data_IF_950771564110
#
_entry.id   IF_950771564110
#
_cell.length_a   1.000
_cell.length_b   1.000
_cell.length_c   1.000
_cell.angle_alpha   90.00
_cell.angle_beta   90.00
_cell.angle_gamma   90.00
#
_symmetry.space_group_name_H-M   'P 1'
#
loop_
_entity.id
_entity.type
_entity.pdbx_description
1 polymer ?
#
# COMPACT_ATOMS: atom_id res chain seq x y z
N UNK A 1 -11.16 2.02 7.65
CA UNK A 1 -10.80 3.32 6.36
C UNK A 1 -11.05 4.57 6.77
N UNK A 2 -12.02 5.26 6.57
CA UNK A 2 -12.27 6.75 6.71
C UNK A 2 -11.68 7.43 7.83
N UNK A 3 -12.05 6.72 8.71
CA UNK A 3 -11.60 6.64 10.28
C UNK A 3 -10.08 7.34 10.58
N UNK A 4 -9.47 6.09 9.41
CA UNK A 4 -7.72 5.93 9.96
C UNK A 4 -7.04 7.38 9.38
N UNK A 5 -7.73 7.62 7.84
CA UNK A 5 -7.57 8.93 7.06
C UNK A 5 -8.39 10.01 7.90
N UNK A 6 -8.81 10.26 8.46
CA UNK A 6 -9.23 11.00 9.59
C UNK A 6 -8.58 11.60 10.58
N UNK A 7 -7.99 10.72 11.46
CA UNK A 7 -7.36 10.75 12.18
C UNK A 7 -5.75 10.95 11.52
N UNK A 8 -5.70 10.49 10.53
CA UNK A 8 -4.03 10.92 9.86
C UNK A 8 -3.68 12.26 9.41
N UNK A 9 -4.77 12.81 8.72
CA UNK A 9 -5.56 14.41 8.25
C UNK A 9 -5.57 15.20 9.60
N UNK A 10 -5.95 14.86 10.36
CA UNK A 10 -6.20 15.81 11.90
C UNK A 10 -4.86 15.88 12.58
N UNK A 11 -4.06 15.41 12.18
CA UNK A 11 -3.17 14.54 13.46
C UNK A 11 -2.50 16.00 13.99
N UNK A 12 -2.07 17.19 13.70
CA UNK A 12 -1.85 18.61 14.16
C UNK A 12 -2.43 19.03 15.36
N UNK A 13 -4.23 18.47 14.74
CA UNK A 13 -5.34 19.34 15.69
C UNK A 13 -5.52 18.52 17.49
N UNK A 14 -5.30 16.66 16.96
CA UNK A 14 -6.36 16.05 17.70
C UNK A 14 -4.60 15.67 18.90
N UNK A 15 -3.51 16.30 18.34
CA UNK A 15 -2.38 15.57 18.79
C UNK A 15 -1.76 16.49 20.30
N UNK A 16 -2.11 16.30 21.61
CA UNK A 16 -1.57 17.39 23.01
C UNK A 16 -0.24 17.55 22.41
N UNK A 17 1.04 16.60 21.95
CA UNK A 17 2.01 16.32 22.13
C UNK A 17 2.81 16.47 20.47
N UNK A 18 4.47 17.41 20.39
CA UNK A 18 4.96 16.74 19.42
C UNK A 18 5.72 15.19 19.31
N UNK A 19 5.46 14.56 18.13
CA UNK A 19 5.69 13.12 18.17
C UNK A 19 7.15 13.05 18.45
N UNK A 20 8.37 13.75 18.37
CA UNK A 20 9.35 13.96 18.48
C UNK A 20 10.13 14.03 19.86
N UNK A 21 9.25 15.29 20.00
CA UNK A 21 9.72 15.59 21.39
C UNK A 21 9.46 14.55 23.21
N UNK A 22 10.69 14.72 24.02
CA UNK A 22 10.34 14.03 25.29
C UNK A 22 9.64 15.04 26.00
N UNK A 23 9.10 14.35 26.65
CA UNK A 23 8.11 15.22 27.37
C UNK A 23 8.40 15.22 28.91
N UNK A 24 8.74 13.63 29.47
CA UNK A 24 8.70 12.91 30.61
C UNK A 24 9.41 11.74 30.76
N UNK A 25 9.58 11.28 31.94
CA UNK A 25 9.97 10.23 32.40
C UNK A 25 9.54 8.47 30.81
N UNK A 26 10.69 7.90 30.56
CA UNK A 26 10.63 7.19 29.88
C UNK A 26 9.70 5.82 30.35
N UNK A 27 8.84 5.42 29.58
CA UNK A 27 8.07 4.16 29.37
C UNK A 27 7.43 4.30 30.65
N UNK A 28 6.71 5.79 30.76
CA UNK A 28 5.77 6.06 31.68
C UNK A 28 4.50 5.30 31.75
N UNK A 29 3.68 4.64 32.83
CA UNK A 29 2.02 4.16 31.80
C UNK A 29 1.37 4.90 31.39
N UNK A 30 0.47 4.30 31.01
CA UNK A 30 -0.92 5.09 30.54
C UNK A 30 -1.25 5.63 31.85
N UNK A 31 -1.24 7.14 31.88
CA UNK A 31 -2.35 7.93 32.87
C UNK A 31 -3.31 9.21 31.93
N UNK A 32 -4.00 10.27 32.74
CA UNK A 32 -4.50 11.13 32.80
C UNK A 32 -3.93 12.04 31.85
N UNK A 33 -2.77 12.31 31.59
CA UNK A 33 -1.81 13.27 31.56
C UNK A 33 -0.79 12.82 29.97
N UNK A 34 -0.76 11.25 29.67
CA UNK A 34 -0.20 10.64 28.70
C UNK A 34 -1.23 9.17 28.45
N UNK A 35 -2.18 9.30 28.00
CA UNK A 35 -3.70 8.44 27.33
C UNK A 35 -3.06 7.10 26.92
N UNK A 36 -2.25 7.07 26.02
CA UNK A 36 -1.06 5.59 26.21
C UNK A 36 0.16 5.21 26.48
N UNK A 37 0.21 6.10 27.59
CA UNK A 37 1.48 6.18 28.09
C UNK A 37 2.88 7.10 26.86
N UNK A 38 4.42 6.33 27.87
CA UNK A 38 5.22 7.39 26.89
C UNK A 38 6.01 5.87 26.57
N UNK A 39 6.75 6.16 25.60
CA UNK A 39 8.11 5.61 24.97
C UNK A 39 9.33 5.13 25.66
N UNK A 40 9.96 4.93 24.99
CA UNK A 40 11.73 4.47 25.56
C UNK A 40 12.09 5.56 25.57
N UNK A 41 12.25 7.07 24.60
CA UNK A 41 12.40 8.11 24.95
C UNK A 41 11.77 9.04 25.77
N UNK A 42 11.01 8.51 26.63
CA UNK A 42 9.69 9.69 27.61
C UNK A 42 9.07 10.82 26.40
N UNK A 43 9.13 10.05 24.81
CA UNK A 43 7.91 10.30 23.81
C UNK A 43 6.58 10.33 24.11
N UNK A 44 5.48 10.68 23.66
CA UNK A 44 3.80 10.88 23.97
C UNK A 44 3.42 9.17 22.74
N UNK A 45 3.24 8.01 23.09
CA UNK A 45 2.80 7.11 22.65
C UNK A 45 1.27 7.26 21.36
N UNK A 46 0.52 7.98 22.40
CA UNK A 46 -0.73 8.73 21.30
C UNK A 46 -0.25 9.17 20.38
N UNK A 47 0.52 10.58 20.79
CA UNK A 47 0.63 11.47 19.61
C UNK A 47 1.52 10.63 18.15
N UNK A 48 2.21 10.06 18.53
CA UNK A 48 3.22 8.99 17.64
C UNK A 48 2.20 8.49 17.12
N UNK A 49 1.64 7.57 17.50
CA UNK A 49 0.59 6.88 16.94
C UNK A 49 -0.39 7.17 15.69
N UNK A 50 -0.82 8.66 15.81
CA UNK A 50 -1.62 9.57 15.23
C UNK A 50 -0.64 10.04 13.70
N UNK A 51 0.53 10.78 14.18
CA UNK A 51 1.53 10.70 13.07
C UNK A 51 2.12 9.77 12.45
N UNK A 52 2.36 8.40 13.13
CA UNK A 52 2.61 7.50 12.23
C UNK A 52 1.23 6.99 11.16
N UNK A 53 0.23 7.01 11.82
CA UNK A 53 -0.64 7.19 10.67
C UNK A 53 -0.40 7.54 9.29
N UNK A 54 -0.39 8.83 8.96
CA UNK A 54 0.19 9.56 8.24
C UNK A 54 1.34 9.40 7.48
N UNK A 55 2.50 8.42 8.24
CA UNK A 55 3.42 7.80 7.63
C UNK A 55 3.12 6.64 6.82
N UNK A 56 2.76 5.96 7.51
CA UNK A 56 2.39 4.63 7.15
C UNK A 56 1.18 4.63 6.01
N UNK A 57 0.25 5.60 6.02
CA UNK A 57 -0.85 6.04 4.77
C UNK A 57 0.12 6.25 3.89
N UNK A 58 0.67 7.41 4.02
CA UNK A 58 1.09 7.58 2.55
C UNK A 58 2.65 7.14 2.29
N UNK A 59 2.95 6.22 2.59
CA UNK A 59 3.75 5.01 2.27
C UNK A 59 2.63 3.67 1.31
N UNK A 60 2.11 3.52 2.16
CA UNK A 60 1.01 2.60 1.35
C UNK A 60 0.62 3.45 -0.48
N UNK A 61 -0.06 4.69 0.17
CA UNK A 61 -0.67 5.21 -1.58
C UNK A 61 0.59 5.61 -2.32
N UNK A 62 1.78 6.17 -2.02
CA UNK A 62 2.56 6.18 -3.13
C UNK A 62 3.17 4.91 -3.62
N UNK A 63 3.60 3.92 -2.78
CA UNK A 63 3.89 2.72 -3.30
C UNK A 63 2.95 2.13 -4.12
N UNK A 64 1.32 1.99 -3.66
CA UNK A 64 0.39 1.14 -4.77
C UNK A 64 -0.36 2.48 -5.76
N UNK A 65 -0.84 3.73 -5.70
CA UNK A 65 -1.50 4.27 -6.78
C UNK A 65 -0.21 4.82 -7.70
N UNK A 66 1.18 5.64 -6.82
CA UNK A 66 1.74 6.37 -7.58
C UNK A 66 3.01 5.61 -8.42
N UNK A 67 3.39 4.38 -7.65
CA UNK A 67 4.29 3.43 -9.11
C UNK A 67 3.97 2.15 -8.98
N UNK A 68 3.12 0.93 -8.19
CA UNK A 68 2.77 -0.11 -8.78
C UNK A 68 1.45 -0.24 -9.55
N UNK A 69 0.53 0.73 -9.29
CA UNK A 69 -0.70 0.45 -10.67
C UNK A 69 -0.43 1.46 -11.66
N UNK A 70 0.12 2.10 -11.92
CA UNK A 70 0.64 3.01 -13.43
C UNK A 70 1.82 1.64 -13.62
N UNK A 71 2.92 1.42 -13.44
CA UNK A 71 3.72 0.70 -13.96
C UNK A 71 3.25 -0.89 -14.61
N UNK A 72 2.39 -1.32 -13.11
CA UNK A 72 1.76 -2.68 -13.50
C UNK A 72 0.69 -2.43 -14.49
N UNK A 73 -0.10 -1.47 -14.71
CA UNK A 73 -1.24 -1.41 -15.22
C UNK A 73 -0.83 -1.13 -17.09
N UNK A 74 0.29 -0.55 -17.35
CA UNK A 74 1.12 -0.20 -18.28
C UNK A 74 1.66 -1.78 -18.80
N UNK A 75 2.04 -2.34 -18.24
CA UNK A 75 2.96 -3.49 -18.94
C UNK A 75 2.23 -4.46 -19.09
N UNK A 76 0.93 -4.48 -17.92
CA UNK A 76 0.23 -5.62 -18.23
C UNK A 76 -1.19 -5.10 -19.72
N UNK A 77 -1.43 -3.74 -19.93
CA UNK A 77 -2.25 -3.57 -21.26
C UNK A 77 -1.81 -3.63 -22.46
N UNK A 78 -0.03 -3.35 -22.47
CA UNK A 78 0.93 -3.63 -23.38
C UNK A 78 0.91 -4.93 -24.17
N UNK A 79 1.17 -5.57 -23.10
CA UNK A 79 1.39 -7.89 -23.23
C UNK A 79 -0.07 -8.01 -23.85
N UNK A 80 -1.17 -7.09 -23.01
CA UNK A 80 -2.53 -8.09 -23.34
C UNK A 80 -3.20 -7.15 -24.79
N UNK A 81 -2.58 -6.19 -25.26
CA UNK A 81 -3.17 -5.23 -26.53
C UNK A 81 -2.62 -5.88 -27.40
N UNK A 82 -1.07 -5.98 -27.33
CA UNK A 82 0.14 -6.05 -28.88
C UNK A 82 0.06 -7.67 -28.53
N UNK A 83 0.01 -8.59 -27.84
CA UNK A 83 0.36 -9.87 -28.08
C UNK A 83 1.71 -10.32 -28.23
N UNK A 84 1.57 -11.44 -28.87
CA UNK A 84 3.24 -12.23 -29.50
C UNK A 84 4.45 -11.86 -28.59
N UNK A 85 5.21 -11.70 -29.06
CA UNK A 85 6.60 -11.03 -28.62
C UNK A 85 6.35 -10.21 -27.08
N UNK A 86 5.83 -9.12 -27.47
CA UNK A 86 6.09 -8.35 -26.22
C UNK A 86 4.72 -8.81 -24.99
N UNK A 87 3.97 -9.58 -25.47
CA UNK A 87 3.36 -10.29 -24.18
C UNK A 87 4.36 -11.69 -23.80
N UNK A 88 4.99 -11.74 -24.80
CA UNK A 88 5.89 -13.18 -23.95
C UNK A 88 6.95 -12.56 -23.35
N UNK A 89 7.62 -11.45 -23.64
CA UNK A 89 8.28 -10.82 -23.08
C UNK A 89 8.39 -9.95 -21.28
N UNK A 90 6.83 -9.52 -21.40
CA UNK A 90 6.28 -8.56 -20.22
C UNK A 90 5.94 -9.71 -19.63
N UNK A 91 5.09 -10.81 -19.81
CA UNK A 91 4.72 -11.94 -19.22
C UNK A 91 6.35 -12.49 -18.65
N UNK A 92 7.04 -12.78 -18.70
CA UNK A 92 8.37 -13.39 -18.56
C UNK A 92 8.84 -12.48 -17.13
N UNK A 93 9.06 -11.22 -17.39
CA UNK A 93 9.36 -10.39 -16.56
C UNK A 93 8.57 -10.52 -14.99
N UNK A 94 6.91 -10.40 -15.02
CA UNK A 94 6.01 -10.66 -14.51
C UNK A 94 6.80 -12.01 -13.62
N UNK A 95 6.77 -12.88 -14.46
CA UNK A 95 6.91 -14.36 -13.74
C UNK A 95 8.20 -14.77 -13.10
N UNK A 96 9.27 -13.90 -13.56
CA UNK A 96 10.54 -13.72 -12.68
C UNK A 96 10.08 -13.05 -11.03
N UNK A 97 9.53 -11.87 -11.31
CA UNK A 97 9.48 -11.17 -10.04
C UNK A 97 8.10 -12.11 -9.31
N UNK A 98 7.78 -13.06 -9.38
CA UNK A 98 6.77 -14.24 -9.03
C UNK A 98 7.34 -14.93 -8.08
N UNK A 99 8.65 -15.67 -8.61
CA UNK A 99 9.28 -16.37 -8.53
C UNK A 99 10.06 -16.26 -6.62
N UNK A 100 10.17 -14.73 -6.69
CA UNK A 100 10.71 -14.57 -5.22
C UNK A 100 9.41 -14.29 -3.99
N UNK A 101 9.74 -14.62 -2.95
CA UNK A 101 9.07 -14.41 -2.40
C UNK A 101 8.67 -13.08 -1.74
N UNK A 102 7.81 -12.11 -2.29
CA UNK A 102 7.10 -10.82 -1.87
C UNK A 102 8.16 -10.06 -1.13
N UNK A 103 8.16 -10.44 0.52
CA UNK A 103 8.44 -9.47 1.47
C UNK A 103 10.42 -10.13 1.05
N UNK A 104 10.48 -10.70 0.40
CA UNK A 104 12.04 -11.35 0.37
C UNK A 104 12.76 -10.40 -0.48
N UNK A 105 12.07 -10.54 -1.67
CA UNK A 105 12.18 -9.66 -2.96
C UNK A 105 12.26 -7.43 -2.35
N UNK A 106 11.44 -7.35 -1.57
CA UNK A 106 11.41 -5.95 -1.19
C UNK A 106 12.75 -5.83 0.01
N UNK A 107 12.91 -6.67 1.16
CA UNK A 107 14.07 -6.66 1.73
C UNK A 107 15.28 -6.71 0.72
N UNK A 108 15.35 -7.04 0.12
CA UNK A 108 16.38 -6.95 -0.86
C UNK A 108 16.80 -5.82 -1.83
N UNK A 109 15.58 -5.02 -2.40
CA UNK A 109 15.48 -4.26 -2.94
C UNK A 109 16.21 -3.14 -2.03
N UNK A 110 14.92 -3.13 -0.88
CA UNK A 110 15.89 -1.69 0.62
C UNK A 110 16.81 -1.99 0.66
N UNK A 111 17.48 -3.14 1.26
CA UNK A 111 18.82 -3.58 1.45
C UNK A 111 20.20 -2.93 0.46
N UNK A 112 19.67 -2.94 -0.86
CA UNK A 112 20.62 -2.33 -2.01
C UNK A 112 20.52 -0.47 -1.69
N UNK A 113 19.57 -0.75 -2.03
CA UNK A 113 18.87 1.15 -1.75
C UNK A 113 19.14 1.72 -1.17
N UNK A 114 19.45 0.98 0.45
CA UNK A 114 19.60 1.57 1.42
C UNK A 114 18.46 2.12 2.27
N UNK A 115 18.55 2.09 4.02
CA UNK A 115 16.77 2.10 4.41
C UNK A 115 16.46 3.47 4.62
N UNK A 116 15.34 3.60 3.97
CA UNK A 116 14.59 5.00 4.03
C UNK A 116 13.21 4.86 3.70
N UNK A 117 12.18 5.63 4.21
CA UNK A 117 10.92 5.28 3.69
C UNK A 117 10.80 5.48 2.18
N UNK A 118 11.26 6.28 1.79
CA UNK A 118 11.55 6.91 -0.34
C UNK A 118 11.91 5.10 -0.76
N UNK A 119 12.45 4.34 -0.70
CA UNK A 119 13.19 3.36 -0.57
C UNK A 119 12.49 2.47 -0.61
N UNK A 120 11.78 1.76 0.60
CA UNK A 120 10.74 0.91 0.77
C UNK A 120 9.27 1.34 -0.27
N UNK A 121 8.84 2.79 -0.18
CA UNK A 121 7.70 3.05 -1.05
C UNK A 121 7.92 2.42 -2.54
N UNK A 122 9.37 2.75 -3.00
CA UNK A 122 9.78 1.97 -4.54
C UNK A 122 10.02 0.69 -4.72
N UNK A 123 10.56 -0.07 -3.49
CA UNK A 123 10.25 -1.90 -3.29
C UNK A 123 9.39 -2.04 -3.27
N UNK A 124 8.06 -1.63 -2.68
CA UNK A 124 6.68 -2.22 -2.50
C UNK A 124 6.57 -2.11 -3.82
N UNK A 125 6.43 -0.96 -4.12
CA UNK A 125 5.58 -0.30 -5.83
C UNK A 125 6.47 -1.59 -6.80
N UNK A 126 7.27 -1.60 -6.84
CA UNK A 126 7.98 -2.49 -7.68
C UNK A 126 7.61 -4.46 -7.51
N UNK A 127 7.14 -4.82 -6.22
CA UNK A 127 6.98 -5.68 -5.77
C UNK A 127 5.77 -6.21 -5.68
N UNK A 128 4.42 -4.93 -6.32
CA UNK A 128 3.05 -5.00 -6.49
C UNK A 128 2.96 -5.12 -8.25
N UNK A 129 4.11 -4.56 -8.59
CA UNK A 129 3.60 -4.28 -10.28
C UNK A 129 3.45 -5.35 -10.71
N UNK A 130 3.77 -6.14 -10.46
CA UNK A 130 3.53 -7.55 -10.88
C UNK A 130 1.75 -7.97 -11.44
N UNK A 131 1.40 -7.89 -10.31
CA UNK A 131 -0.37 -8.45 -9.90
C UNK A 131 -0.80 -7.51 -10.49
N UNK A 132 -0.57 -5.96 -10.96
CA UNK A 132 -1.43 -5.21 -11.72
C UNK A 132 -1.32 -5.45 -12.94
N UNK A 133 -0.20 -6.00 -13.22
CA UNK A 133 0.77 -6.29 -14.67
C UNK A 133 -0.54 -7.68 -15.06
N UNK A 134 -0.71 -8.76 -14.25
CA UNK A 134 -1.26 -9.76 -14.44
C UNK A 134 -2.56 -9.42 -14.39
N UNK A 135 -3.58 -8.51 -13.99
CA UNK A 135 -5.17 -8.14 -14.00
C UNK A 135 -5.32 -7.57 -15.40
N UNK A 136 -4.45 -6.46 -15.17
CA UNK A 136 -4.46 -5.29 -16.68
C UNK A 136 -4.40 -6.10 -17.89
N UNK A 137 -3.45 -7.35 -17.48
CA UNK A 137 -3.32 -8.27 -18.97
C UNK A 137 -4.52 -8.97 -18.85
N UNK A 138 -4.82 -9.43 -18.49
CA UNK A 138 -5.94 -10.61 -18.28
C UNK A 138 -7.45 -10.10 -18.75
N UNK A 139 -7.51 -9.00 -17.99
CA UNK A 139 -8.82 -7.77 -18.74
C UNK A 139 -8.79 -7.01 -19.90
N UNK A 140 -7.75 -6.98 -20.59
CA UNK A 140 -6.71 -5.95 -21.92
C UNK A 140 -7.29 -7.50 -23.00
N UNK A 141 -6.99 -8.52 -22.71
CA UNK A 141 -7.29 -9.41 -23.71
C UNK A 141 -8.70 -9.89 -23.84
N UNK A 142 -9.88 -9.52 -22.50
CA UNK A 142 -11.01 -10.05 -22.50
C UNK A 142 -11.75 -8.49 -23.48
N UNK A 143 -11.03 -7.51 -22.99
CA UNK A 143 -12.13 -6.12 -23.97
C UNK A 143 -11.59 -5.88 -24.97
N UNK A 144 -10.14 -6.42 -25.47
CA UNK A 144 -9.47 -5.83 -27.05
C UNK A 144 -10.23 -7.42 -28.25
N UNK A 145 -10.80 -8.23 -27.23
CA UNK A 145 -11.82 -9.13 -28.38
C UNK A 145 -13.07 -9.00 -28.83
N UNK A 146 -13.63 -7.76 -27.87
CA UNK A 146 -15.14 -7.36 -28.47
C UNK A 146 -15.40 -6.81 -29.33
N UNK A 147 -16.71 -6.54 -30.20
CA UNK A 147 -17.01 -6.32 -31.67
C UNK A 147 -16.60 -4.62 -31.92
N UNK A 148 -16.70 -4.13 -31.08
CA UNK A 148 -17.26 -2.18 -30.87
C UNK A 148 -15.31 -1.94 -31.23
N UNK A 149 -14.27 -2.83 -30.56
CA UNK A 149 -13.19 -3.01 -30.66
C UNK A 149 -12.32 -3.48 -31.56
N UNK A 150 -13.42 -4.46 -32.77
CA UNK A 150 -12.56 -5.12 -33.31
C UNK A 150 -12.83 -3.51 -34.88
N UNK A 151 -14.52 -3.33 -34.59
CA UNK A 151 -15.10 -2.17 -35.47
C UNK A 151 -14.23 -0.67 -35.32
N UNK A 152 -13.48 -0.46 -34.17
CA UNK A 152 -12.92 0.21 -34.16
C UNK A 152 -11.61 0.57 -35.51
N UNK A 153 -10.98 -0.80 -35.17
CA UNK A 153 -9.78 -0.99 -35.80
C UNK A 153 -9.83 -0.84 -37.39
N UNK A 154 -10.95 -1.50 -37.74
CA UNK A 154 -11.54 -1.55 -39.32
C UNK A 154 -11.65 -0.06 -39.49
N UNK A 155 -12.31 0.61 -38.58
CA UNK A 155 -12.69 1.96 -39.24
C UNK A 155 -10.94 2.89 -39.07
N UNK A 156 -10.03 2.42 -38.90
CA UNK A 156 -8.27 2.94 -39.03
C UNK A 156 -8.13 3.69 -37.87
N UNK A 157 -8.88 3.66 -36.41
CA UNK A 157 -8.18 4.14 -35.26
C UNK A 157 -6.91 3.48 -34.69
N UNK A 158 -6.09 4.30 -34.07
CA UNK A 158 -4.84 3.90 -33.79
C UNK A 158 -5.01 3.48 -32.48
N UNK A 159 -4.00 2.81 -32.23
CA UNK A 159 -3.73 1.87 -30.87
C UNK A 159 -3.55 2.30 -30.08
N UNK A 160 -3.02 3.62 -29.26
CA UNK A 160 -2.68 4.99 -28.53
C UNK A 160 -4.75 5.18 -27.96
N UNK A 161 -4.95 5.31 -29.35
CA UNK A 161 -7.16 5.67 -29.26
C UNK A 161 -7.87 4.65 -28.52
N UNK A 162 -7.49 3.33 -28.99
CA UNK A 162 -8.35 2.26 -28.49
C UNK A 162 -7.55 2.15 -27.26
N UNK A 163 -6.30 1.99 -27.17
CA UNK A 163 -6.10 1.76 -25.56
C UNK A 163 -6.34 2.48 -24.55
N UNK A 164 -6.31 4.50 -24.69
CA UNK A 164 -7.19 5.53 -23.48
C UNK A 164 -8.22 5.36 -23.50
N UNK A 165 -9.42 5.39 -24.95
CA UNK A 165 -10.92 5.70 -25.07
C UNK A 165 -11.80 4.54 -24.60
N UNK A 166 -10.94 3.37 -25.11
CA UNK A 166 -11.48 1.66 -24.83
C UNK A 166 -11.09 1.16 -23.45
N UNK A 167 -9.75 0.49 -24.34
CA UNK A 167 -9.42 -0.61 -23.01
C UNK A 167 -9.57 0.09 -21.83
N UNK A 168 -8.67 1.46 -21.37
CA UNK A 168 -8.40 1.35 -19.73
C UNK A 168 -9.80 1.76 -19.46
N UNK A 169 -10.70 2.59 -19.62
CA UNK A 169 -11.72 2.46 -18.60
C UNK A 169 -12.64 1.13 -18.33
N UNK A 170 -12.52 0.46 -19.56
CA UNK A 170 -13.43 -1.06 -19.33
C UNK A 170 -12.52 -2.02 -18.27
N UNK A 171 -11.27 -1.64 -18.11
CA UNK A 171 -10.42 -2.53 -16.94
C UNK A 171 -10.48 -1.55 -15.54
N UNK A 172 -10.54 -0.03 -15.46
CA UNK A 172 -10.59 0.22 -14.57
C UNK A 172 -11.20 -0.12 -13.06
N UNK A 173 -12.29 -0.87 -13.12
CA UNK A 173 -12.80 -1.64 -12.38
C UNK A 173 -12.29 -2.56 -11.38
N UNK A 174 -11.49 -3.58 -12.44
CA UNK A 174 -11.10 -4.92 -11.27
C UNK A 174 -9.40 -4.14 -10.95
N UNK A 175 -8.94 -2.78 -11.43
CA UNK A 175 -7.62 -2.08 -11.28
C UNK A 175 -7.96 -1.40 -9.87
N UNK A 176 -8.89 -0.61 -9.66
CA UNK A 176 -9.86 -0.06 -8.55
C UNK A 176 -9.80 -1.19 -7.41
N UNK A 177 -10.30 -2.19 -7.67
CA UNK A 177 -10.00 -2.97 -6.83
C UNK A 177 -9.52 -3.94 -6.22
N UNK A 178 -8.29 -3.91 -6.83
CA UNK A 178 -6.52 -4.20 -6.98
C UNK A 178 -6.19 -3.65 -6.03
N UNK A 179 -6.56 -2.02 -6.14
CA UNK A 179 -5.90 -1.08 -5.65
C UNK A 179 -6.36 -1.46 -4.04
N UNK A 180 -7.57 -0.98 -3.76
CA UNK A 180 -7.98 -1.36 -1.93
C UNK A 180 -7.34 -2.71 -1.37
N UNK A 181 -7.13 -3.31 -2.31
CA UNK A 181 -6.30 -4.90 -1.54
C UNK A 181 -5.13 -4.66 -1.24
N UNK A 182 -4.36 -3.83 -2.57
CA UNK A 182 -2.75 -4.13 -2.72
C UNK A 182 -2.37 -2.88 -1.24
N UNK A 183 -3.31 -1.69 -1.44
CA UNK A 183 -3.37 -0.67 -0.13
C UNK A 183 -3.18 -1.74 1.68
N UNK A 184 -4.21 -2.53 1.75
CA UNK A 184 -3.90 -3.05 2.95
C UNK A 184 -2.62 -3.61 3.19
N UNK A 185 -2.32 -4.42 2.26
CA UNK A 185 -1.11 -5.44 2.05
C UNK A 185 0.32 -4.82 1.79
N UNK A 186 0.29 -3.22 1.42
CA UNK A 186 1.40 -2.49 1.69
C UNK A 186 1.84 -1.52 2.70
N UNK A 187 0.69 -1.23 3.26
CA UNK A 187 0.36 -0.93 4.77
C UNK A 187 1.37 -2.01 5.55
N UNK A 188 1.12 -3.48 5.53
CA UNK A 188 1.63 -4.06 6.05
C UNK A 188 3.47 -4.16 5.92
N UNK A 189 3.79 -4.45 4.48
CA UNK A 189 4.92 -4.33 4.36
C UNK A 189 5.84 -3.15 4.86
N UNK A 190 4.88 -2.08 4.17
CA UNK A 190 5.96 -1.03 5.32
C UNK A 190 5.92 -1.22 6.67
N UNK A 191 5.16 -1.67 7.42
CA UNK A 191 5.25 -1.81 9.00
C UNK A 191 6.32 -2.90 8.88
N UNK A 192 6.41 -4.15 8.25
CA UNK A 192 7.29 -4.92 8.19
C UNK A 192 8.96 -4.59 8.34
N UNK A 193 9.00 -3.97 7.14
CA UNK A 193 10.12 -3.45 6.63
C UNK A 193 10.59 -2.17 7.58
N UNK A 194 9.85 -1.62 7.68
CA UNK A 194 10.34 -0.67 9.51
C UNK A 194 10.43 -1.14 10.53
N UNK A 195 9.83 -2.12 10.81
CA UNK A 195 9.78 -2.88 12.20
C UNK A 195 11.23 -3.70 12.17
N UNK A 196 11.76 -3.93 10.82
CA UNK A 196 13.16 -4.72 10.56
C UNK A 196 14.25 -3.54 10.40
N UNK A 197 13.67 -2.38 10.41
CA UNK A 197 15.01 -0.88 10.66
C UNK A 197 15.06 -0.74 9.00
N UNK A 198 14.67 -0.97 8.27
CA UNK A 198 14.65 -0.93 6.87
C UNK A 198 13.86 0.37 6.10
N UNK A 199 12.89 0.74 6.98
CA UNK A 199 11.50 1.91 6.46
C UNK A 199 11.65 3.15 6.92
N UNK A 200 11.19 3.36 7.78
CA UNK A 200 11.07 4.93 8.53
C UNK A 200 12.29 5.00 9.27
N UNK A 201 13.43 6.14 9.38
CA UNK A 201 14.11 6.00 10.11
C UNK A 201 13.86 7.11 11.64
N UNK A 202 14.45 7.05 12.41
CA UNK A 202 14.01 7.98 13.67
C UNK A 202 14.59 9.37 13.14
N UNK A 203 14.03 10.49 13.57
CA UNK A 203 13.10 10.40 14.83
C UNK A 203 11.64 10.45 14.32
N UNK A 204 11.57 10.11 12.95
CA UNK A 204 10.00 10.32 12.56
C UNK A 204 9.11 8.83 13.29
N UNK A 205 7.82 8.87 13.94
CA UNK A 205 7.08 7.59 13.58
C UNK A 205 6.60 7.16 12.76
N UNK A 206 6.48 5.54 12.87
CA UNK A 206 5.59 4.84 11.98
C UNK A 206 5.10 3.70 12.66
N UNK A 207 3.82 2.83 12.01
CA UNK A 207 3.53 2.01 13.21
C UNK A 207 4.28 1.04 13.31
N UNK A 208 5.29 0.34 12.38
CA UNK A 208 6.17 -0.53 12.40
C UNK A 208 7.75 -0.12 13.28
N UNK A 209 8.32 1.03 13.09
CA UNK A 209 9.22 1.53 13.81
C UNK A 209 8.91 1.32 15.60
N UNK A 210 7.79 1.76 15.74
CA UNK A 210 6.90 1.90 17.06
C UNK A 210 7.22 0.38 17.43
N UNK A 211 6.63 -0.12 16.92
CA UNK A 211 6.60 -1.68 17.04
C UNK A 211 7.93 -3.03 17.28
N UNK A 212 8.98 -2.34 16.26
CA UNK A 212 9.81 -3.27 16.14
C UNK A 212 10.78 -2.21 17.75
N UNK A 213 10.77 -1.10 18.04
CA UNK A 213 11.86 -0.87 19.38
C UNK A 213 10.54 -0.89 20.77
N UNK A 214 9.50 -1.11 20.74
CA UNK A 214 8.34 -1.53 21.44
C UNK A 214 8.59 -2.99 22.08
N UNK A 215 8.84 -3.68 20.69
CA UNK A 215 9.12 -5.38 20.78
C UNK A 215 10.07 -5.54 22.07
N UNK A 216 10.82 -4.39 22.08
CA UNK A 216 12.21 -4.53 23.45
C UNK A 216 11.93 -4.52 24.90
N UNK A 217 10.86 -3.94 25.15
CA UNK A 217 9.99 -3.55 26.06
C UNK A 217 8.70 -4.07 26.47
N UNK A 218 8.27 -5.35 25.81
CA UNK A 218 7.46 -5.77 26.26
C UNK A 218 6.83 -6.27 27.71
N UNK A 219 8.18 -6.86 28.40
CA UNK A 219 7.81 -7.03 29.64
C UNK A 219 7.55 -5.89 30.62
N UNK A 220 8.27 -4.72 30.13
CA UNK A 220 8.09 -3.63 31.39
C UNK A 220 7.34 -2.51 30.59
N UNK A 221 6.57 -2.23 29.40
CA UNK A 221 5.43 -1.38 28.44
C UNK A 221 5.07 -1.86 27.76
N UNK A 222 4.48 -2.92 27.83
CA UNK A 222 3.67 -3.54 26.66
C UNK A 222 2.87 -2.60 25.73
N UNK A 223 2.33 -1.30 25.90
CA UNK A 223 1.31 -0.14 25.49
C UNK A 223 2.31 -0.14 24.04
N UNK A 224 3.87 0.26 24.56
CA UNK A 224 4.76 0.40 23.12
C UNK A 224 4.39 -0.11 21.58
N UNK A 225 4.31 -1.05 21.95
CA UNK A 225 3.98 -2.27 21.08
C UNK A 225 2.93 -2.61 20.51
N UNK A 226 1.95 -2.84 22.23
CA UNK A 226 0.58 -3.70 21.96
C UNK A 226 -0.51 -2.34 20.57
N UNK A 227 0.14 -0.84 21.32
CA UNK A 227 -1.08 -0.23 20.27
C UNK A 227 -0.85 -0.08 18.93
N UNK A 228 0.34 0.26 18.87
CA UNK A 228 1.22 0.35 17.32
C UNK A 228 0.40 -0.74 16.29
N UNK A 229 0.87 -2.12 17.16
CA UNK A 229 0.43 -3.00 16.51
C UNK A 229 -1.50 -2.99 16.47
N UNK A 230 -2.25 -2.71 17.17
CA UNK A 230 -3.57 -2.38 17.08
C UNK A 230 -3.94 -1.36 15.96
N UNK A 231 -2.92 -0.26 15.59
CA UNK A 231 -3.30 0.66 14.79
C UNK A 231 -3.20 0.21 13.25
N UNK A 232 -2.16 -0.71 13.28
CA UNK A 232 -1.52 -2.00 11.83
C UNK A 232 -2.96 -2.49 11.83
N UNK A 233 -3.80 -3.69 12.91
CA UNK A 233 -4.69 -4.10 12.52
C UNK A 233 -5.75 -4.06 11.97
N UNK A 234 -6.31 -2.45 12.76
CA UNK A 234 -7.46 -1.63 12.34
C UNK A 234 -7.18 -1.52 10.80
N UNK A 235 -6.33 -0.72 10.86
CA UNK A 235 -5.96 0.12 9.36
C UNK A 235 -6.23 -1.08 8.31
N UNK A 236 -5.24 -2.73 8.35
CA UNK A 236 -5.49 -3.12 7.43
C UNK A 236 -7.23 -4.11 7.29
N UNK A 237 -7.72 -4.04 8.51
CA UNK A 237 -8.77 -4.74 8.14
C UNK A 237 -10.05 -3.29 7.10
N UNK A 238 -9.97 -2.22 7.98
CA UNK A 238 -10.78 -1.46 7.16
C UNK A 238 -10.29 -1.11 5.79
N UNK A 239 -9.40 -1.65 5.00
CA UNK A 239 -9.18 -1.28 3.95
C UNK A 239 -9.30 -2.67 2.83
N UNK A 240 -9.20 -3.43 3.46
CA UNK A 240 -9.63 -5.00 3.29
C UNK A 240 -11.38 -5.09 3.27
N UNK A 241 -12.16 -4.59 4.63
CA UNK A 241 -13.43 -4.34 3.99
C UNK A 241 -14.30 -3.07 3.16
N UNK A 242 -13.08 -2.47 3.45
CA UNK A 242 -13.74 -1.12 2.24
C UNK A 242 -13.48 -1.73 0.59
N UNK A 243 -12.21 -2.58 0.72
CA UNK A 243 -12.19 -3.26 -0.64
C UNK A 243 -13.14 -4.08 -1.11
N UNK A 244 -13.59 -4.90 -0.17
CA UNK A 244 -14.28 -5.89 -0.04
C UNK A 244 -15.85 -5.12 -1.02
N UNK A 245 -16.44 -4.33 0.03
CA UNK A 245 -17.76 -3.28 -0.29
C UNK A 245 -17.51 -2.69 -1.40
N UNK A 246 -16.02 -2.19 -2.17
CA UNK A 246 -16.01 -1.95 -3.12
C UNK A 246 -16.03 -2.14 -4.47
N UNK A 247 -16.02 -3.94 -3.97
CA UNK A 247 -15.84 -5.40 -5.03
C UNK A 247 -17.68 -5.28 -5.28
N UNK A 248 -18.10 -5.63 -4.27
CA UNK A 248 -19.59 -6.03 -4.17
C UNK A 248 -20.35 -4.77 -4.73
N UNK A 249 -19.92 -3.55 -4.78
CA UNK A 249 -20.58 -2.51 -5.29
C UNK A 249 -20.38 -2.52 -6.76
N UNK A 250 -19.09 -3.00 -7.35
CA UNK A 250 -18.80 -2.54 -8.65
C UNK A 250 -19.33 -3.78 -9.69
N UNK A 251 -19.51 -4.76 -8.72
CA UNK A 251 -19.82 -6.16 -9.58
C UNK A 251 -21.64 -6.00 -10.43
N UNK A 252 -21.27 -6.31 -11.83
CA UNK A 252 -22.76 -6.00 -12.08
C UNK A 252 -23.60 -7.37 -12.35
N UNK A 253 -23.01 -8.19 -11.91
CA UNK A 253 -23.75 -9.53 -11.53
C UNK A 253 -24.61 -9.22 -10.20
N UNK A 254 -24.35 -8.79 -9.37
CA UNK A 254 -25.39 -8.25 -8.16
C UNK A 254 -26.16 -6.97 -8.22
N UNK A 255 -26.11 -6.53 -9.62
CA UNK A 255 -27.64 -5.91 -10.19
C UNK A 255 -28.22 -6.39 -10.66
N UNK A 256 -28.74 -7.44 -11.52
CA UNK A 256 -29.61 -8.23 -11.74
C UNK A 256 -29.97 -9.42 -10.75
N UNK A 257 -29.96 -9.16 -9.65
CA UNK A 257 -30.36 -10.07 -8.71
C UNK A 257 -31.66 -9.04 -7.56
#
# INVERSE_FOLDING_TARGET
MLLVVLLAASADLITPYDPVWQIDERLTPPNWDYLLGLDEFGRDVYSRIIYGARVSLYAGIVSVILIALPFGSVMGVLAGYFRGWVDTLLSRLVDIMFAFPTLLLAITIVGVLGPSLTNTMVAIGIVYAPTFARIARGSTLGVSNLDYIVASRTVGAGSARIIVRHVLPNIAAPLIIQTTLALSTAILIEATLSFLGLGTQPPMPSWGTMLGTGRRYMELAPWVAVYPGIAIMIAVLGFNLAGDGLRDALDPRLREA
#
